data_IF_702961715868
#
_entry.id   IF_702961715868
#
_cell.length_a   1.000
_cell.length_b   1.000
_cell.length_c   1.000
_cell.angle_alpha   90.00
_cell.angle_beta   90.00
_cell.angle_gamma   90.00
#
_symmetry.space_group_name_H-M   'P 1'
#
loop_
_entity.id
_entity.type
_entity.pdbx_description
1 polymer ?
#
# COMPACT_ATOMS: atom_id res chain seq x y z
N UNK A 1 25.60 -1.36 13.51
CA UNK A 1 24.30 -1.19 13.65
C UNK A 1 23.72 -0.87 11.85
N UNK A 2 23.40 -1.39 11.20
CA UNK A 2 23.35 -1.18 9.95
C UNK A 2 22.15 -0.14 10.33
N UNK A 3 22.24 1.29 9.65
CA UNK A 3 21.16 1.85 9.53
C UNK A 3 19.51 1.66 9.05
N UNK A 4 18.97 1.35 9.80
CA UNK A 4 17.30 1.51 9.63
C UNK A 4 16.77 2.77 9.30
N UNK A 5 17.25 3.62 7.95
CA UNK A 5 16.89 5.23 7.74
C UNK A 5 15.54 4.18 7.34
N UNK A 6 15.07 5.09 8.07
CA UNK A 6 13.47 4.97 7.81
C UNK A 6 13.42 5.27 6.29
N UNK A 7 12.92 4.65 5.43
CA UNK A 7 12.60 4.85 4.38
C UNK A 7 11.46 5.58 3.91
N UNK A 8 11.52 6.99 3.57
CA UNK A 8 10.54 7.92 3.06
C UNK A 8 9.54 7.04 1.71
N UNK A 9 8.73 6.09 2.71
CA UNK A 9 7.63 5.49 1.52
C UNK A 9 7.28 6.39 0.65
N UNK A 10 6.77 7.50 0.77
CA UNK A 10 6.16 8.38 -0.33
C UNK A 10 6.87 8.40 -1.35
N UNK A 11 8.15 8.99 -0.75
CA UNK A 11 9.60 9.34 -1.76
C UNK A 11 9.94 8.11 -3.00
N UNK A 12 9.55 6.89 -1.89
CA UNK A 12 10.08 5.80 -2.22
C UNK A 12 9.27 5.10 -3.78
N UNK A 13 8.00 5.32 -3.26
CA UNK A 13 6.50 5.32 -4.38
C UNK A 13 6.87 5.73 -5.66
N UNK A 14 6.68 7.21 -5.51
CA UNK A 14 6.60 8.38 -6.23
C UNK A 14 8.41 8.32 -7.19
N UNK A 15 9.14 7.65 -6.91
CA UNK A 15 10.17 7.49 -7.62
C UNK A 15 10.54 6.09 -8.26
N UNK A 16 9.72 5.26 -7.62
CA UNK A 16 10.11 3.65 -8.46
C UNK A 16 8.29 3.66 -8.71
N UNK A 17 7.73 3.90 -8.87
CA UNK A 17 6.09 3.27 -9.49
C UNK A 17 5.44 5.03 -10.35
N UNK A 18 6.46 5.69 -10.95
CA UNK A 18 5.99 6.83 -11.70
C UNK A 18 5.01 7.61 -10.50
N UNK A 19 5.13 8.16 -9.61
CA UNK A 19 4.23 8.83 -8.89
C UNK A 19 2.83 8.38 -7.95
N UNK A 20 2.62 6.93 -8.20
CA UNK A 20 1.81 6.19 -7.53
C UNK A 20 2.04 6.72 -5.70
N UNK A 21 1.02 7.31 -4.89
CA UNK A 21 0.68 7.74 -3.73
C UNK A 21 0.46 6.15 -3.31
N UNK A 22 0.44 6.51 -1.55
CA UNK A 22 0.13 5.51 -0.89
C UNK A 22 -1.76 4.98 -1.15
N UNK A 23 -2.06 6.50 -1.17
CA UNK A 23 -3.32 6.58 -1.31
C UNK A 23 -4.26 6.29 -2.45
N UNK A 24 -3.48 6.31 -3.42
CA UNK A 24 -4.01 6.28 -4.82
C UNK A 24 -4.24 4.09 -4.68
N UNK A 25 -2.84 3.37 -3.89
CA UNK A 25 -2.90 2.43 -4.13
C UNK A 25 -3.63 1.74 -2.79
N UNK A 26 -4.15 2.36 -1.98
CA UNK A 26 -5.37 2.09 -0.91
C UNK A 26 -6.21 1.91 -1.54
N UNK A 27 -6.99 3.32 -2.51
CA UNK A 27 -8.31 3.22 -2.92
C UNK A 27 -7.88 2.40 -4.20
N UNK A 28 -7.15 1.92 -4.99
CA UNK A 28 -6.92 0.79 -6.04
C UNK A 28 -7.61 -0.33 -5.70
N UNK A 29 -6.81 -0.77 -4.30
CA UNK A 29 -7.42 -1.70 -3.28
C UNK A 29 -8.83 -2.12 -2.93
N UNK A 30 -9.38 -1.20 -2.04
CA UNK A 30 -10.25 -0.50 -1.74
C UNK A 30 -11.41 -1.22 -2.68
N UNK A 31 -11.23 -0.65 -3.88
CA UNK A 31 -12.20 -0.64 -4.91
C UNK A 31 -12.43 -2.00 -5.31
N UNK A 32 -10.92 -2.76 -5.82
CA UNK A 32 -11.09 -3.82 -6.46
C UNK A 32 -11.74 -4.81 -5.27
N UNK A 33 -11.55 -5.06 -4.26
CA UNK A 33 -12.22 -5.81 -3.32
C UNK A 33 -13.24 -5.71 -2.89
N UNK A 34 -13.67 -4.15 -2.86
CA UNK A 34 -15.52 -4.21 -3.14
C UNK A 34 -16.30 -4.40 -3.99
N UNK A 35 -15.57 -4.43 -5.10
CA UNK A 35 -16.35 -4.78 -6.65
C UNK A 35 -16.19 -6.35 -6.32
N UNK A 36 -15.29 -7.30 -5.61
CA UNK A 36 -15.27 -8.95 -5.86
C UNK A 36 -16.31 -9.05 -4.64
N UNK A 37 -17.00 -8.45 -3.56
CA UNK A 37 -17.35 -9.12 -2.29
C UNK A 37 -18.65 -8.33 -2.58
N UNK A 38 -19.00 -7.41 -3.14
CA UNK A 38 -20.30 -6.78 -3.44
C UNK A 38 -20.82 -5.77 -2.34
N UNK A 39 -19.49 -5.25 -1.61
CA UNK A 39 -19.56 -4.99 0.00
C UNK A 39 -18.34 -3.64 0.14
N UNK A 40 -18.94 -2.38 0.70
CA UNK A 40 -17.57 -1.18 1.04
C UNK A 40 -17.14 -1.92 1.56
N UNK A 41 -15.60 -1.87 1.34
CA UNK A 41 -14.60 -2.19 2.16
C UNK A 41 -13.27 -0.62 2.06
N UNK A 42 -12.90 -0.33 2.82
CA UNK A 42 -11.67 0.58 3.34
C UNK A 42 -10.69 -0.18 3.27
N UNK A 43 -9.22 0.14 2.50
CA UNK A 43 -8.11 -0.32 2.54
C UNK A 43 -7.35 0.65 3.38
N UNK A 44 -6.50 0.65 4.27
CA UNK A 44 -5.39 1.04 4.57
C UNK A 44 -4.03 0.36 4.58
N UNK A 45 -2.78 0.69 4.65
CA UNK A 45 -1.38 0.72 4.11
C UNK A 45 -1.23 1.09 5.43
N UNK A 46 -0.19 -0.16 6.20
CA UNK A 46 0.39 0.23 7.73
C UNK A 46 1.84 0.13 7.66
N UNK A 47 2.29 -0.76 6.77
CA UNK A 47 3.26 -0.88 6.59
C UNK A 47 4.19 -1.02 4.71
N UNK A 48 5.40 -0.37 4.56
CA UNK A 48 5.67 -0.44 3.33
C UNK A 48 7.44 -0.98 3.36
N UNK A 49 7.61 -2.18 3.71
CA UNK A 49 8.98 -2.63 3.47
C UNK A 49 9.63 -2.96 2.02
N UNK A 50 10.31 -2.22 1.69
CA UNK A 50 11.49 -2.04 0.27
C UNK A 50 12.73 -2.69 0.66
N UNK A 51 12.95 -3.77 -0.42
CA UNK A 51 14.21 -4.16 -0.44
C UNK A 51 15.16 -4.26 -1.52
N UNK A 52 16.17 -3.67 -1.61
CA UNK A 52 17.21 -3.65 -3.16
C UNK A 52 17.92 -5.19 -3.47
N UNK A 53 17.54 -5.66 -2.08
CA UNK A 53 18.50 -7.13 -2.30
C UNK A 53 18.23 -8.16 -3.49
N UNK A 54 17.27 -8.18 -4.11
CA UNK A 54 17.26 -9.58 -4.93
C UNK A 54 16.39 -9.03 -6.36
N UNK A 55 16.43 -7.70 -6.47
CA UNK A 55 15.35 -7.11 -7.51
C UNK A 55 14.32 -6.40 -7.06
N UNK A 56 13.59 -5.44 -7.39
CA UNK A 56 13.17 -4.37 -6.51
C UNK A 56 11.54 -5.37 -6.19
N UNK A 57 12.05 -5.69 -5.16
CA UNK A 57 11.02 -6.46 -3.64
C UNK A 57 10.38 -5.43 -2.96
N UNK A 58 9.13 -4.99 -2.57
CA UNK A 58 8.28 -4.09 -2.31
C UNK A 58 7.00 -5.43 -1.81
N UNK A 59 7.32 -4.98 -0.27
CA UNK A 59 6.29 -5.67 0.48
C UNK A 59 4.98 -4.47 1.42
N UNK A 60 3.97 -4.80 1.21
CA UNK A 60 3.01 -4.20 1.45
C UNK A 60 2.10 -4.75 2.73
N UNK A 61 1.76 -4.27 3.85
CA UNK A 61 1.43 -4.65 4.88
C UNK A 61 -0.34 -4.02 4.78
N UNK A 62 -1.85 -4.28 3.90
CA UNK A 62 -2.95 -3.67 3.94
C UNK A 62 -3.86 -4.45 5.02
N UNK A 63 -4.50 -3.55 5.83
CA UNK A 63 -5.50 -4.00 6.57
C UNK A 63 -7.64 -3.79 5.96
N UNK A 64 -7.93 -4.26 5.72
CA UNK A 64 -9.44 -4.02 5.25
C UNK A 64 -10.25 -4.32 6.34
N UNK A 65 -11.04 -2.78 5.99
CA UNK A 65 -12.37 -2.46 7.12
C UNK A 65 -13.25 -2.72 6.44
N UNK A 66 -14.40 -3.67 6.54
CA UNK A 66 -15.55 -3.30 6.23
C UNK A 66 -16.34 -2.49 6.78
N UNK A 67 -17.26 -1.53 5.83
CA UNK A 67 -18.16 -0.13 6.51
C UNK A 67 -19.26 -0.76 5.80
N UNK A 68 -19.91 -0.99 6.94
CA UNK A 68 -21.55 -1.69 6.96
C UNK A 68 -22.61 -0.45 6.21
N UNK A 69 -21.88 0.50 6.61
CA UNK A 69 -22.83 2.27 5.95
C UNK A 69 -23.13 1.97 4.82
N UNK A 70 -24.21 1.17 4.57
CA UNK A 70 -25.08 1.36 3.33
C UNK A 70 -26.57 -0.04 3.70
#
# INVERSE_FOLDING_TARGET
>A
MPDEKAIDVDKLLKNKLKSVSVGDLENGISKVVSELVGEDYKCTIGEVKYSMFSGADFQVKVELTYNPED
#
